data_IF_618632652992
#
_entry.id   IF_618632652992
#
_cell.length_a   1.000
_cell.length_b   1.000
_cell.length_c   1.000
_cell.angle_alpha   90.00
_cell.angle_beta   90.00
_cell.angle_gamma   90.00
#
_symmetry.space_group_name_H-M   'P 1'
#
loop_
_entity.id
_entity.type
_entity.pdbx_description
1 polymer ?
#
# COMPACT_ATOMS: atom_id res chain seq x y z
N UNK A 1 19.61 -6.59 -7.58
CA UNK A 1 18.79 -6.07 -6.74
C UNK A 1 18.02 -7.52 -5.79
N UNK A 2 18.43 -8.00 -4.53
CA UNK A 2 18.00 -9.31 -4.00
C UNK A 2 16.87 -9.39 -3.51
N UNK A 3 15.32 -10.09 -3.83
CA UNK A 3 13.88 -9.64 -3.13
C UNK A 3 14.53 -10.63 -1.73
N UNK A 4 13.84 -10.26 -0.75
CA UNK A 4 13.43 -11.19 -0.04
C UNK A 4 11.91 -11.49 0.23
N UNK A 5 11.52 -12.28 -0.75
CA UNK A 5 10.46 -13.20 -0.88
C UNK A 5 9.75 -13.26 0.40
N UNK A 6 10.01 -13.71 1.78
CA UNK A 6 9.26 -13.51 2.83
C UNK A 6 9.08 -12.19 3.21
N UNK A 7 9.73 -11.70 3.40
CA UNK A 7 9.34 -9.59 3.89
C UNK A 7 8.43 -9.43 2.44
N UNK A 8 8.44 -9.72 1.46
CA UNK A 8 7.67 -9.24 0.75
C UNK A 8 5.97 -9.63 1.11
N UNK A 9 5.93 -11.15 1.05
CA UNK A 9 4.38 -11.42 1.17
C UNK A 9 3.94 -11.17 2.68
N UNK A 10 4.64 -11.04 3.71
CA UNK A 10 4.22 -10.36 4.80
C UNK A 10 4.06 -9.60 4.97
N UNK A 11 4.63 -8.45 4.03
CA UNK A 11 3.90 -6.78 3.61
C UNK A 11 2.80 -6.92 2.77
N UNK A 12 2.55 -7.64 2.36
CA UNK A 12 1.41 -7.84 1.61
C UNK A 12 -0.11 -8.00 2.15
N UNK A 13 -0.03 -8.75 2.91
CA UNK A 13 -0.66 -9.09 3.87
C UNK A 13 -0.97 -8.20 5.12
N UNK A 14 -0.27 -7.34 5.54
CA UNK A 14 -0.45 -6.15 5.91
C UNK A 14 -0.82 -5.26 5.19
N UNK A 15 -0.43 -4.65 3.99
CA UNK A 15 -0.91 -3.69 3.25
C UNK A 15 -2.21 -3.50 2.71
N UNK A 16 -2.12 -4.80 2.40
CA UNK A 16 -3.80 -4.45 1.77
C UNK A 16 -4.81 -4.68 3.17
N UNK A 17 -5.20 -4.84 3.90
CA UNK A 17 -5.71 -4.56 5.07
C UNK A 17 -5.47 -2.89 5.87
N UNK A 18 -4.73 -2.86 5.35
CA UNK A 18 -4.28 -1.48 5.71
C UNK A 18 -4.29 0.01 5.10
N UNK A 19 -4.50 0.02 3.86
CA UNK A 19 -4.82 0.08 2.58
C UNK A 19 -6.34 0.23 2.44
N UNK A 20 -7.53 -0.55 2.75
CA UNK A 20 -8.42 -0.83 2.66
C UNK A 20 -9.01 0.34 3.86
N UNK A 21 -8.75 -0.08 5.21
CA UNK A 21 -9.00 0.89 6.61
C UNK A 21 -8.39 2.21 5.93
N UNK A 22 -7.40 2.35 5.50
CA UNK A 22 -7.39 3.94 5.04
C UNK A 22 -8.09 4.67 3.98
N UNK A 23 -8.75 3.59 3.12
CA UNK A 23 -9.81 4.12 2.32
C UNK A 23 -11.16 4.48 2.94
N UNK A 24 -11.57 3.45 3.92
CA UNK A 24 -12.89 3.92 4.96
C UNK A 24 -12.77 4.95 5.41
N UNK A 25 -11.39 5.12 6.03
CA UNK A 25 -11.64 6.23 6.79
C UNK A 25 -11.52 7.78 6.37
N UNK A 26 -10.93 7.50 4.53
CA UNK A 26 -10.43 8.81 3.66
C UNK A 26 -12.06 9.11 3.45
N UNK A 27 -12.52 8.11 2.73
CA UNK A 27 -14.07 8.23 2.74
C UNK A 27 -15.32 8.85 3.45
N UNK A 28 -14.39 8.58 5.06
CA UNK A 28 -15.80 9.40 5.77
C UNK A 28 -14.76 10.43 6.25
N UNK A 29 -13.58 10.83 6.09
CA UNK A 29 -13.22 12.18 6.54
C UNK A 29 -12.96 13.11 5.10
N UNK A 30 -12.88 12.51 3.81
CA UNK A 30 -13.12 13.40 2.52
C UNK A 30 -14.40 13.34 1.62
N UNK A 31 -15.64 13.13 2.35
CA UNK A 31 -16.94 12.77 2.18
C UNK A 31 -17.25 14.06 0.90
N UNK A 32 -16.58 14.79 1.07
CA UNK A 32 -17.19 16.04 0.32
C UNK A 32 -16.23 16.78 -0.62
N UNK A 33 -15.21 16.01 -0.67
CA UNK A 33 -13.84 16.58 -1.49
C UNK A 33 -14.37 15.76 -2.97
N UNK A 34 -14.22 16.40 -3.87
CA UNK A 34 -14.64 16.23 -4.96
C UNK A 34 -13.17 15.01 -5.68
N UNK A 35 -12.27 14.76 -5.44
CA UNK A 35 -10.58 14.83 -5.31
C UNK A 35 -10.94 13.75 -5.44
N UNK A 36 -12.46 13.27 -5.20
CA UNK A 36 -12.73 10.99 -5.33
C UNK A 36 -12.41 10.79 -6.42
N UNK A 37 -12.40 11.27 -7.78
CA UNK A 37 -12.27 10.79 -9.01
C UNK A 37 -10.95 11.54 -9.94
N UNK A 38 -10.34 12.03 -9.11
CA UNK A 38 -9.03 12.77 -9.73
C UNK A 38 -7.82 11.47 -9.40
N UNK A 39 -7.74 11.17 -8.39
CA UNK A 39 -7.06 9.83 -7.94
C UNK A 39 -7.29 8.25 -8.06
N UNK A 40 -8.12 8.34 -8.97
CA UNK A 40 -8.44 6.71 -9.23
C UNK A 40 -8.78 5.89 -7.97
N UNK A 41 -9.04 6.44 -6.58
CA UNK A 41 -8.77 5.86 -5.40
C UNK A 41 -9.75 4.80 -5.21
N UNK A 42 -10.78 5.25 -5.83
CA UNK A 42 -12.08 4.19 -5.90
C UNK A 42 -11.72 2.67 -6.72
N UNK A 43 -10.89 2.85 -7.35
CA UNK A 43 -10.34 1.51 -7.98
C UNK A 43 -9.13 0.79 -7.38
N UNK A 44 -10.06 -0.67 -6.88
CA UNK A 44 -9.50 -1.77 -5.79
C UNK A 44 -8.18 -2.06 -6.50
N UNK A 45 -8.12 -2.20 -8.00
CA UNK A 45 -7.15 -2.96 -8.62
C UNK A 45 -5.55 -1.59 -8.92
N UNK A 46 -6.07 -0.76 -8.41
CA UNK A 46 -4.82 0.27 -8.06
C UNK A 46 -4.43 0.53 -6.94
N UNK A 47 -5.26 0.07 -6.17
CA UNK A 47 -4.80 0.08 -4.69
C UNK A 47 -4.14 -1.60 -4.31
N UNK A 48 -4.27 -2.36 -5.18
CA UNK A 48 -3.84 -3.89 -4.82
C UNK A 48 -2.13 -3.63 -5.48
N UNK A 49 -2.14 -2.54 -6.80
CA UNK A 49 -0.78 -2.38 -7.69
C UNK A 49 0.02 -1.50 -6.70
N UNK A 50 -0.49 -0.52 -5.90
CA UNK A 50 0.71 0.43 -5.19
C UNK A 50 0.80 -1.04 -3.74
N UNK A 51 -0.22 -1.61 -3.02
CA UNK A 51 0.61 -2.38 -2.39
C UNK A 51 1.54 -3.32 -2.90
N UNK A 52 1.51 -4.02 -4.14
CA UNK A 52 2.45 -4.72 -4.59
C UNK A 52 3.79 -4.10 -4.61
N UNK A 53 3.81 -2.87 -5.13
CA UNK A 53 4.83 -1.84 -6.07
C UNK A 53 5.21 -1.29 -4.39
N UNK A 54 5.01 -1.43 -3.39
CA UNK A 54 5.20 -0.84 -1.85
C UNK A 54 6.23 -1.79 -0.96
N UNK A 55 5.18 -3.06 -1.35
CA UNK A 55 6.14 -4.27 -0.95
C UNK A 55 7.21 -4.80 -1.23
N UNK A 56 6.91 -4.62 -2.64
CA UNK A 56 8.40 -4.80 -3.36
C UNK A 56 9.83 -3.83 -3.48
N UNK A 57 9.08 -2.45 -3.33
CA UNK A 57 10.48 -1.87 -2.19
C UNK A 57 10.99 -1.84 -0.94
N UNK A 58 9.83 -2.45 0.31
CA UNK A 58 10.32 -2.46 1.37
C UNK A 58 10.81 -4.14 0.97
N UNK A 59 10.69 -5.34 0.87
CA UNK A 59 11.42 -6.13 0.38
C UNK A 59 12.89 -6.23 -0.26
N UNK A 60 13.01 -5.28 -0.90
CA UNK A 60 14.34 -5.28 -1.42
C UNK A 60 15.58 -3.91 -0.61
N UNK A 61 14.57 -3.26 -0.18
CA UNK A 61 15.58 -2.64 1.20
C UNK A 61 16.08 -3.65 2.27
N UNK A 62 17.17 -3.60 1.80
CA UNK A 62 18.26 -4.95 2.79
C UNK A 62 18.37 -3.81 3.97
N UNK A 63 18.28 -4.57 5.29
CA UNK A 63 18.02 -4.36 6.77
C UNK A 63 19.64 -4.04 6.44
N UNK A 64 20.28 -3.17 5.99
CA UNK A 64 21.88 -2.19 6.51
C UNK A 64 20.87 -2.27 7.88
N UNK A 65 20.95 -3.18 8.91
CA UNK A 65 20.65 -2.88 10.53
C UNK A 65 21.29 -1.77 10.86
N UNK A 66 20.72 -0.89 11.70
CA UNK A 66 21.79 0.19 12.40
C UNK A 66 22.12 -0.14 13.46
N UNK A 67 23.86 -0.11 13.39
CA UNK A 67 24.50 -0.40 14.45
C UNK A 67 24.82 0.51 15.29
#
# INVERSE_FOLDING_TARGET
MKINWKKFFTSLIFLIPLILVMDIIYDSVFKHLIWKEVFAADNLFFKILTAIVIAYFYATIDKTEKK
#
